data_IF_872636443847
#
_entry.id   IF_872636443847
#
_cell.length_a   1.000
_cell.length_b   1.000
_cell.length_c   1.000
_cell.angle_alpha   90.00
_cell.angle_beta   90.00
_cell.angle_gamma   90.00
#
_symmetry.space_group_name_H-M   'P 1'
#
loop_
_entity.id
_entity.type
_entity.pdbx_description
1 polymer ?
#
# COMPACT_ATOMS: atom_id res chain seq x y z
N UNK A 1 47.75 -10.94 -17.66
CA UNK A 1 47.07 -11.80 -18.73
C UNK A 1 45.58 -10.36 -18.90
N UNK A 2 45.49 -9.89 -20.25
CA UNK A 2 44.62 -9.53 -20.81
C UNK A 2 43.09 -10.30 -20.45
N UNK A 3 42.02 -9.92 -19.44
CA UNK A 3 40.75 -10.76 -20.02
C UNK A 3 40.22 -10.16 -21.21
N UNK A 4 39.90 -11.80 -21.89
CA UNK A 4 39.60 -11.65 -23.45
C UNK A 4 37.64 -11.20 -22.81
N UNK A 5 37.57 -9.77 -22.96
CA UNK A 5 36.05 -9.18 -22.87
C UNK A 5 35.11 -9.86 -24.03
N UNK A 6 34.52 -11.30 -23.05
CA UNK A 6 33.40 -11.83 -24.08
C UNK A 6 32.54 -11.03 -25.07
N UNK A 7 32.45 -10.93 -26.00
CA UNK A 7 31.69 -10.28 -27.18
C UNK A 7 30.46 -11.04 -27.24
N UNK A 8 29.46 -11.37 -27.37
CA UNK A 8 28.77 -12.17 -28.23
C UNK A 8 27.78 -11.16 -28.77
N UNK A 9 27.33 -12.02 -30.36
CA UNK A 9 26.19 -11.83 -31.45
C UNK A 9 25.33 -11.71 -31.03
N UNK A 10 23.96 -11.72 -31.26
CA UNK A 10 22.78 -11.13 -31.50
C UNK A 10 22.11 -12.43 -30.93
N UNK A 11 22.51 -13.63 -32.21
CA UNK A 11 22.40 -15.06 -31.69
C UNK A 11 22.90 -15.83 -30.90
N UNK A 12 24.20 -15.44 -30.34
CA UNK A 12 25.11 -16.15 -29.07
C UNK A 12 24.20 -15.11 -27.87
N UNK A 13 24.08 -14.88 -27.82
CA UNK A 13 23.79 -13.97 -26.68
C UNK A 13 22.00 -14.50 -26.03
N UNK A 14 21.31 -14.54 -27.55
CA UNK A 14 19.85 -14.97 -27.23
C UNK A 14 19.41 -16.39 -26.70
N UNK A 15 20.31 -17.25 -27.77
CA UNK A 15 20.80 -18.67 -27.01
C UNK A 15 21.55 -18.82 -25.80
N UNK A 16 22.52 -18.08 -25.27
CA UNK A 16 23.15 -17.88 -23.88
C UNK A 16 22.04 -17.73 -22.63
N UNK A 17 20.86 -16.57 -22.97
CA UNK A 17 19.85 -16.01 -21.87
C UNK A 17 18.58 -16.77 -22.39
N UNK A 18 18.50 -17.69 -23.23
CA UNK A 18 17.32 -18.47 -23.40
C UNK A 18 15.92 -17.91 -24.25
N UNK A 19 16.01 -16.59 -24.43
CA UNK A 19 15.36 -15.75 -25.51
C UNK A 19 15.93 -15.86 -27.01
N UNK A 20 14.44 -15.08 -27.61
CA UNK A 20 14.56 -15.15 -29.04
C UNK A 20 15.73 -13.45 -29.39
N UNK A 21 16.26 -13.63 -30.41
CA UNK A 21 16.84 -12.38 -31.13
C UNK A 21 16.12 -11.19 -31.36
N UNK A 22 14.73 -11.79 -31.27
CA UNK A 22 13.43 -10.22 -31.66
C UNK A 22 13.41 -9.91 -30.00
N UNK A 23 13.00 -10.94 -28.71
CA UNK A 23 12.83 -10.53 -27.66
C UNK A 23 14.21 -9.65 -27.31
N UNK A 24 15.75 -9.59 -27.77
CA UNK A 24 16.47 -9.01 -27.48
C UNK A 24 16.60 -7.43 -28.20
N UNK A 25 16.37 -7.60 -29.44
CA UNK A 25 15.95 -6.06 -30.06
C UNK A 25 14.41 -5.80 -29.32
N UNK A 26 13.93 -5.91 -29.00
CA UNK A 26 12.63 -5.45 -28.18
C UNK A 26 13.39 -4.52 -27.15
N UNK A 27 13.90 -5.11 -26.13
CA UNK A 27 14.51 -4.92 -25.40
C UNK A 27 15.47 -3.21 -26.07
N UNK A 28 16.18 -3.22 -26.58
CA UNK A 28 16.80 -2.30 -26.98
C UNK A 28 15.87 -0.92 -27.54
N UNK A 29 14.82 -1.44 -28.54
CA UNK A 29 13.52 -0.41 -28.90
C UNK A 29 12.90 0.00 -27.63
N UNK A 30 13.08 -0.62 -26.51
CA UNK A 30 12.67 -0.15 -25.38
C UNK A 30 13.30 0.88 -24.52
N UNK A 31 14.65 0.83 -24.92
CA UNK A 31 15.88 1.54 -24.33
C UNK A 31 16.32 0.93 -22.96
N UNK A 32 16.27 -0.51 -22.57
CA UNK A 32 16.42 -1.15 -21.31
C UNK A 32 18.10 -1.57 -21.97
N UNK A 33 18.65 -1.62 -23.08
CA UNK A 33 19.61 -2.07 -23.28
C UNK A 33 20.24 -1.14 -24.40
N UNK A 34 21.94 -0.79 -24.40
CA UNK A 34 22.05 -0.18 -25.18
C UNK A 34 23.80 -1.63 -25.95
N UNK A 35 23.58 -2.32 -26.97
CA UNK A 35 24.29 -2.81 -27.24
C UNK A 35 25.39 -2.26 -28.27
N UNK A 36 26.34 -2.16 -28.10
CA UNK A 36 27.25 -1.67 -29.11
C UNK A 36 27.27 -2.10 -30.50
N UNK A 37 28.02 -0.93 -31.38
CA UNK A 37 27.52 -2.11 -33.15
C UNK A 37 29.20 -2.03 -33.57
N UNK A 38 29.38 -3.21 -33.83
CA UNK A 38 30.80 -3.23 -34.41
C UNK A 38 31.22 -2.58 -35.66
N UNK A 39 31.89 -2.09 -35.97
CA UNK A 39 32.42 -0.64 -36.66
C UNK A 39 32.46 -1.31 -38.09
N UNK A 40 32.91 -2.48 -38.49
CA UNK A 40 33.39 -3.06 -39.37
C UNK A 40 31.90 -3.51 -40.52
N UNK A 41 30.97 -3.99 -39.58
CA UNK A 41 29.62 -4.62 -40.39
C UNK A 41 28.13 -3.97 -39.58
N UNK A 42 28.34 -2.90 -38.83
CA UNK A 42 27.36 -2.75 -38.08
C UNK A 42 26.62 -3.58 -37.11
N UNK A 43 27.19 -5.01 -37.22
CA UNK A 43 26.34 -6.01 -36.23
C UNK A 43 26.42 -5.34 -34.66
N UNK A 44 25.11 -6.11 -33.83
CA UNK A 44 24.72 -5.52 -32.75
C UNK A 44 26.08 -6.96 -31.60
N UNK A 45 26.78 -6.19 -30.72
CA UNK A 45 27.38 -6.99 -29.87
C UNK A 45 27.52 -6.83 -28.62
N UNK A 46 27.40 -7.60 -27.67
CA UNK A 46 26.59 -7.63 -26.47
C UNK A 46 27.81 -7.92 -25.30
N UNK A 47 28.33 -7.30 -25.03
CA UNK A 47 29.00 -7.19 -23.64
C UNK A 47 28.67 -8.34 -22.09
N UNK A 48 30.04 -8.40 -21.97
CA UNK A 48 29.29 -9.23 -20.27
C UNK A 48 28.29 -7.97 -19.09
N UNK A 49 28.55 -6.71 -19.33
CA UNK A 49 27.95 -6.06 -19.14
C UNK A 49 26.37 -5.91 -19.09
N UNK A 50 26.14 -5.97 -21.03
CA UNK A 50 24.78 -6.20 -21.40
C UNK A 50 24.23 -7.05 -20.86
N UNK A 51 25.01 -8.42 -21.05
CA UNK A 51 24.45 -9.75 -20.49
C UNK A 51 23.89 -9.76 -18.95
N UNK A 52 24.54 -9.30 -18.44
CA UNK A 52 24.25 -9.04 -16.96
C UNK A 52 23.16 -8.11 -16.80
N UNK A 53 22.97 -7.09 -17.16
CA UNK A 53 21.85 -6.46 -17.54
C UNK A 53 20.49 -7.00 -17.96
N UNK A 54 20.49 -7.83 -19.06
CA UNK A 54 19.59 -8.46 -19.62
C UNK A 54 18.89 -9.54 -18.83
N UNK A 55 20.21 -10.59 -18.04
CA UNK A 55 19.84 -11.25 -16.74
C UNK A 55 18.70 -10.61 -15.85
N UNK A 56 18.79 -9.39 -15.20
CA UNK A 56 18.48 -8.68 -14.55
C UNK A 56 16.70 -8.50 -15.19
N UNK A 57 16.64 -8.16 -16.30
CA UNK A 57 15.80 -7.72 -17.23
C UNK A 57 14.84 -8.68 -17.72
N UNK A 58 15.22 -10.34 -17.59
CA UNK A 58 14.77 -11.46 -18.15
C UNK A 58 14.45 -12.01 -16.90
N UNK A 59 14.83 -12.00 -15.66
CA UNK A 59 14.58 -12.65 -14.41
C UNK A 59 13.44 -11.34 -13.94
N UNK A 60 13.29 -10.49 -13.80
CA UNK A 60 12.35 -9.35 -13.28
C UNK A 60 10.97 -9.86 -14.15
N UNK A 61 11.30 -10.28 -15.35
CA UNK A 61 10.04 -9.85 -15.92
C UNK A 61 9.45 -11.16 -16.52
N UNK A 62 10.18 -12.46 -15.58
CA UNK A 62 9.55 -13.97 -15.34
C UNK A 62 8.67 -13.34 -13.95
N UNK A 63 9.06 -12.43 -13.08
CA UNK A 63 8.33 -12.26 -12.04
C UNK A 63 7.16 -11.51 -12.15
N UNK A 64 7.08 -10.71 -13.45
CA UNK A 64 5.70 -10.25 -13.65
C UNK A 64 6.09 -8.91 -13.89
N UNK A 65 6.71 -8.38 -13.24
CA UNK A 65 7.17 -6.74 -13.13
C UNK A 65 7.15 -6.00 -14.70
N UNK A 66 6.45 -5.09 -14.79
CA UNK A 66 6.68 -4.26 -15.60
C UNK A 66 7.95 -3.91 -16.40
N UNK A 67 8.14 -3.62 -17.53
CA UNK A 67 9.33 -3.17 -18.35
C UNK A 67 9.55 -1.74 -17.90
N UNK A 68 8.10 -0.69 -17.43
CA UNK A 68 8.85 0.63 -16.93
C UNK A 68 9.34 0.41 -15.72
N UNK A 69 8.25 -0.79 -14.58
CA UNK A 69 9.31 -0.48 -13.45
C UNK A 69 10.64 -0.88 -13.36
N UNK A 70 10.92 -1.93 -14.40
CA UNK A 70 12.36 -2.60 -14.43
C UNK A 70 13.22 -1.91 -15.17
N UNK A 71 12.90 -0.51 -16.06
CA UNK A 71 13.98 0.58 -16.72
C UNK A 71 13.88 1.57 -15.39
N UNK A 72 12.76 2.04 -14.43
CA UNK A 72 13.14 2.62 -13.31
C UNK A 72 13.91 2.15 -12.26
N UNK A 73 14.27 0.43 -11.87
CA UNK A 73 14.97 -0.01 -11.13
C UNK A 73 16.40 -0.07 -11.56
N UNK A 74 16.06 -0.41 -12.83
CA UNK A 74 17.69 -0.62 -13.41
C UNK A 74 18.89 0.53 -13.48
N UNK A 75 18.39 1.78 -13.59
CA UNK A 75 18.91 3.14 -13.79
C UNK A 75 19.37 3.19 -12.66
N UNK A 76 18.73 2.75 -10.76
CA UNK A 76 19.56 2.34 -9.56
C UNK A 76 20.04 1.60 -9.18
N UNK A 77 20.45 0.42 -10.26
CA UNK A 77 21.37 -0.42 -10.28
C UNK A 77 22.68 -0.39 -9.71
N UNK A 78 23.49 0.55 -9.07
CA UNK A 78 24.48 0.84 -8.71
C UNK A 78 24.34 1.72 -7.05
N UNK A 79 23.17 1.85 -6.46
CA UNK A 79 22.51 2.74 -5.72
C UNK A 79 21.65 1.32 -4.99
N UNK A 80 22.50 0.26 -4.12
CA UNK A 80 21.75 -0.71 -3.56
C UNK A 80 20.17 -0.35 -3.09
N UNK A 81 20.00 0.87 -2.45
CA UNK A 81 19.06 1.20 -1.48
C UNK A 81 18.14 1.82 -2.66
N UNK A 82 18.11 2.28 -3.51
CA UNK A 82 17.43 3.29 -4.82
C UNK A 82 17.03 1.95 -5.53
N UNK A 83 17.66 1.08 -5.65
CA UNK A 83 17.41 0.01 -6.11
C UNK A 83 16.34 -1.06 -5.34
N UNK A 84 16.10 -1.27 -4.19
CA UNK A 84 15.22 -2.08 -3.79
C UNK A 84 14.29 -1.46 -3.30
N UNK A 85 14.26 0.13 -3.21
CA UNK A 85 13.07 0.69 -3.19
C UNK A 85 12.33 1.07 -4.28
N UNK A 86 12.66 0.60 -5.95
CA UNK A 86 11.79 0.50 -6.70
C UNK A 86 11.76 -0.63 -7.12
N UNK A 87 12.10 -1.81 -6.72
CA UNK A 87 11.85 -3.52 -6.93
C UNK A 87 10.46 -3.62 -5.75
N UNK A 88 10.82 -2.97 -4.49
CA UNK A 88 9.41 -3.12 -3.33
C UNK A 88 8.36 -2.17 -4.07
N UNK A 89 8.25 -0.71 -5.22
CA UNK A 89 7.20 -0.41 -5.67
C UNK A 89 7.01 -1.26 -6.87
N UNK A 90 7.69 -1.90 -7.19
CA UNK A 90 6.82 -3.16 -8.14
C UNK A 90 6.50 -4.10 -7.98
N UNK A 91 6.86 -4.57 -6.60
CA UNK A 91 6.14 -5.88 -5.74
C UNK A 91 4.64 -5.05 -5.68
N UNK A 92 4.93 -3.89 -4.61
CA UNK A 92 3.59 -3.39 -4.63
C UNK A 92 2.00 -3.21 -5.47
N UNK A 93 3.23 -2.68 -6.70
CA UNK A 93 2.04 -2.55 -7.80
C UNK A 93 1.44 -3.97 -8.24
N UNK A 94 2.19 -5.41 -8.02
CA UNK A 94 2.25 -6.66 -8.67
C UNK A 94 0.68 -7.15 -7.66
N UNK A 95 0.92 -6.53 -6.53
CA UNK A 95 -0.55 -6.83 -5.54
C UNK A 95 -1.53 -6.25 -5.48
N UNK A 96 -1.70 -5.12 -6.29
CA UNK A 96 -3.16 -4.61 -6.62
C UNK A 96 -3.15 -4.34 -7.73
N UNK A 97 -2.38 -5.28 -9.07
CA UNK A 97 -3.11 -6.50 -9.92
C UNK A 97 -3.54 -7.52 -9.61
N UNK A 98 -3.17 -8.21 -8.64
CA UNK A 98 -3.53 -9.63 -8.09
C UNK A 98 -4.49 -9.00 -7.33
N UNK A 99 -4.76 -8.40 -6.77
CA UNK A 99 -6.44 -8.11 -5.67
C UNK A 99 -7.11 -7.48 -6.75
N UNK A 100 -7.16 -7.17 -7.75
CA UNK A 100 -7.73 -6.39 -8.82
C UNK A 100 -8.56 -7.57 -9.65
N UNK A 101 -7.71 -8.43 -9.95
CA UNK A 101 -8.13 -9.78 -10.53
C UNK A 101 -8.27 -10.94 -9.84
N UNK A 102 -7.98 -10.45 -8.44
CA UNK A 102 -8.67 -11.93 -7.36
C UNK A 102 -10.45 -11.16 -7.50
N UNK A 103 -10.86 -10.23 -7.14
CA UNK A 103 -11.76 -9.31 -7.16
C UNK A 103 -12.71 -9.56 -8.70
N UNK A 104 -12.05 -9.82 -9.76
CA UNK A 104 -13.03 -9.49 -10.63
C UNK A 104 -13.32 -11.48 -11.05
N UNK A 105 -12.14 -12.08 -10.49
CA UNK A 105 -12.33 -13.94 -10.27
C UNK A 105 -13.95 -13.91 -9.31
N UNK A 106 -13.98 -13.34 -8.52
CA UNK A 106 -14.95 -13.53 -7.23
C UNK A 106 -16.04 -12.67 -8.05
N UNK A 107 -16.12 -11.83 -8.50
CA UNK A 107 -17.47 -11.38 -9.33
C UNK A 107 -17.96 -12.25 -10.50
N UNK A 108 -17.06 -12.79 -10.86
CA UNK A 108 -17.35 -14.04 -12.24
C UNK A 108 -17.83 -15.01 -11.39
N UNK A 109 -17.42 -15.72 -10.29
CA UNK A 109 -17.79 -17.17 -9.72
C UNK A 109 -19.11 -16.95 -8.90
N UNK A 110 -19.76 -16.02 -8.34
CA UNK A 110 -20.61 -15.48 -8.30
C UNK A 110 -21.94 -15.58 -9.41
N UNK A 111 -21.34 -14.55 -10.51
CA UNK A 111 -22.31 -14.24 -11.63
C UNK A 111 -22.27 -15.98 -12.63
N UNK A 112 -21.63 -16.77 -12.67
CA UNK A 112 -21.56 -17.69 -13.20
C UNK A 112 -22.63 -18.66 -12.44
N UNK A 113 -22.17 -18.94 -10.82
CA UNK A 113 -22.98 -19.69 -9.97
C UNK A 113 -24.39 -18.89 -10.01
N UNK A 114 -24.84 -18.11 -10.23
CA UNK A 114 -26.33 -17.10 -10.77
C UNK A 114 -27.27 -18.28 -11.80
N UNK A 115 -25.94 -17.92 -12.69
CA UNK A 115 -26.67 -18.56 -14.31
C UNK A 115 -26.60 -20.05 -14.45
N UNK A 116 -25.85 -20.98 -13.59
CA UNK A 116 -26.18 -21.94 -12.98
C UNK A 116 -27.89 -22.43 -12.52
N UNK A 117 -28.23 -21.43 -11.90
CA UNK A 117 -29.62 -21.64 -10.80
C UNK A 117 -30.75 -21.06 -12.03
N UNK A 118 -30.58 -20.43 -12.36
CA UNK A 118 -31.15 -19.71 -13.39
C UNK A 118 -31.58 -20.38 -15.00
N UNK A 119 -30.46 -21.37 -14.84
CA UNK A 119 -30.28 -22.04 -16.63
C UNK A 119 -29.79 -20.74 -17.62
N UNK A 120 -30.03 -19.64 -17.21
CA UNK A 120 -29.94 -18.60 -18.23
C UNK A 120 -28.96 -17.68 -17.75
N UNK A 121 -28.12 -17.06 -18.62
CA UNK A 121 -26.88 -16.13 -18.90
C UNK A 121 -28.14 -14.68 -18.99
N UNK A 122 -27.96 -13.92 -17.77
CA UNK A 122 -28.41 -12.53 -18.07
C UNK A 122 -27.08 -11.73 -18.41
N UNK A 123 -27.70 -10.46 -19.02
CA UNK A 123 -26.77 -9.49 -19.39
C UNK A 123 -26.48 -8.32 -18.42
N UNK A 124 -27.63 -8.06 -17.45
CA UNK A 124 -27.73 -7.16 -16.54
C UNK A 124 -26.69 -8.00 -15.52
N UNK A 125 -26.45 -8.88 -15.18
CA UNK A 125 -25.47 -9.50 -14.21
C UNK A 125 -24.31 -9.46 -14.12
N UNK A 126 -23.70 -9.69 -15.52
CA UNK A 126 -22.17 -9.12 -15.37
C UNK A 126 -22.11 -7.91 -15.86
N UNK A 127 -22.56 -7.03 -16.34
CA UNK A 127 -22.99 -5.50 -16.60
C UNK A 127 -22.85 -4.51 -15.02
N UNK A 128 -23.50 -5.56 -14.36
CA UNK A 128 -23.43 -4.85 -12.84
C UNK A 128 -22.14 -5.40 -12.02
N UNK A 129 -21.54 -6.55 -12.25
CA UNK A 129 -20.39 -6.48 -11.78
C UNK A 129 -19.02 -5.61 -12.40
N UNK A 130 -19.05 -5.79 -13.86
CA UNK A 130 -18.05 -4.47 -14.52
C UNK A 130 -18.06 -3.12 -13.76
N UNK A 131 -19.59 -2.44 -13.49
CA UNK A 131 -19.85 -1.79 -12.88
C UNK A 131 -18.90 -1.42 -11.68
N UNK A 132 -19.42 -2.74 -11.00
CA UNK A 132 -18.26 -1.85 -9.51
C UNK A 132 -17.24 -2.03 -9.59
N UNK A 133 -16.48 -3.13 -10.75
CA UNK A 133 -15.24 -3.61 -10.49
C UNK A 133 -14.73 -2.36 -11.12
N UNK A 134 -15.12 -1.16 -12.15
CA UNK A 134 -14.93 -0.15 -12.99
C UNK A 134 -14.76 1.57 -11.49
N UNK A 135 -16.15 1.58 -10.85
CA UNK A 135 -16.03 1.83 -9.74
C UNK A 135 -15.41 1.84 -8.92
N UNK A 136 -15.00 0.97 -7.94
CA UNK A 136 -13.35 0.52 -6.95
C UNK A 136 -12.06 0.77 -8.17
N UNK A 137 -11.99 0.86 -9.11
CA UNK A 137 -11.11 1.02 -10.26
C UNK A 137 -10.64 2.83 -10.05
N UNK A 138 -12.47 3.33 -10.16
CA UNK A 138 -11.97 4.85 -9.91
C UNK A 138 -11.89 5.55 -8.49
N UNK A 139 -12.61 5.21 -7.39
CA UNK A 139 -12.32 5.18 -6.14
C UNK A 139 -10.92 5.26 -5.86
N UNK A 140 -10.12 4.20 -6.48
CA UNK A 140 -9.04 3.91 -5.75
C UNK A 140 -7.87 4.81 -6.46
N UNK A 141 -8.05 5.31 -7.86
CA UNK A 141 -7.08 6.16 -8.94
C UNK A 141 -7.48 7.54 -8.35
N UNK A 142 -9.08 8.28 -7.72
CA UNK A 142 -9.11 9.49 -7.52
C UNK A 142 -8.52 9.81 -5.84
N UNK A 143 -7.49 8.78 -5.51
CA UNK A 143 -6.43 8.86 -3.84
C UNK A 143 -5.13 9.65 -4.34
N UNK A 144 -4.63 10.77 -4.17
CA UNK A 144 -3.44 11.66 -4.14
C UNK A 144 -2.91 11.84 -2.95
N UNK A 145 -2.00 12.36 -2.87
CA UNK A 145 -1.35 12.87 -1.80
C UNK A 145 -1.36 14.29 -1.89
N UNK A 146 -2.16 15.05 -0.77
CA UNK A 146 -2.38 16.41 -0.70
C UNK A 146 -1.51 17.54 0.11
N UNK A 147 -1.11 16.07 0.84
CA UNK A 147 -0.35 17.24 2.21
C UNK A 147 0.78 17.02 2.04
N UNK A 148 1.49 16.28 0.73
CA UNK A 148 3.13 16.71 0.54
C UNK A 148 4.26 15.93 1.95
N UNK A 149 3.46 14.68 2.07
CA UNK A 149 3.90 13.58 3.67
C UNK A 149 5.37 13.88 3.04
N UNK A 150 6.00 13.15 2.09
CA UNK A 150 7.45 13.56 1.96
C UNK A 150 8.29 14.38 2.13
N UNK A 151 7.75 15.85 1.63
CA UNK A 151 7.83 17.38 2.23
C UNK A 151 7.82 17.55 3.79
N UNK A 152 7.01 16.92 4.06
CA UNK A 152 5.97 17.39 5.81
C UNK A 152 7.61 16.01 6.57
N UNK A 153 7.64 14.91 6.03
CA UNK A 153 8.70 14.42 6.90
C UNK A 153 10.01 14.40 7.00
N UNK A 154 10.87 15.28 5.49
CA UNK A 154 11.42 15.66 5.77
C UNK A 154 11.99 16.88 6.31
N UNK A 155 11.09 17.91 7.02
CA UNK A 155 11.15 19.37 7.55
C UNK A 155 11.43 19.18 9.31
N UNK A 156 10.13 18.05 9.48
CA UNK A 156 9.57 17.75 10.80
C UNK A 156 9.76 16.27 11.88
N UNK A 157 10.27 15.19 10.24
CA UNK A 157 10.92 14.12 11.15
C UNK A 157 9.85 13.49 11.87
N UNK A 158 10.39 12.99 13.09
CA UNK A 158 9.14 12.28 13.68
C UNK A 158 8.46 12.59 14.34
N UNK A 159 8.04 14.33 14.36
CA UNK A 159 6.79 15.29 14.80
C UNK A 159 6.04 15.10 13.76
N UNK A 160 6.12 14.95 12.55
CA UNK A 160 5.21 15.16 11.03
C UNK A 160 4.14 14.42 11.47
N UNK A 161 3.41 13.70 11.61
CA UNK A 161 2.15 13.02 12.33
C UNK A 161 1.27 13.92 13.35
N UNK A 162 1.83 14.39 14.29
CA UNK A 162 1.45 15.60 15.28
C UNK A 162 1.29 16.77 14.46
N UNK A 163 2.17 17.34 14.06
CA UNK A 163 2.81 18.49 13.19
C UNK A 163 1.60 18.11 11.78
N UNK A 164 1.27 17.58 11.43
CA UNK A 164 -0.16 17.14 10.42
C UNK A 164 -1.53 17.37 10.37
N UNK A 165 -1.77 17.10 12.28
CA UNK A 165 -3.43 17.84 12.84
C UNK A 165 -3.11 19.09 13.09
N UNK A 166 -2.16 20.03 12.85
CA UNK A 166 -2.22 21.37 12.67
C UNK A 166 -2.99 21.99 13.67
N UNK A 167 -2.21 21.70 15.00
CA UNK A 167 -2.77 21.97 16.27
C UNK A 167 -4.10 21.38 16.59
N UNK A 168 -4.66 20.53 16.17
CA UNK A 168 -5.94 20.53 16.14
C UNK A 168 -6.20 19.32 17.38
N UNK A 169 -5.05 18.95 18.47
CA UNK A 169 -4.55 18.41 18.98
C UNK A 169 -3.58 18.50 19.94
N UNK A 170 -3.75 18.36 21.21
CA UNK A 170 -2.23 18.44 21.99
C UNK A 170 -1.51 17.41 22.05
N UNK A 171 -0.10 17.71 22.04
CA UNK A 171 0.93 16.42 22.16
C UNK A 171 0.11 15.67 23.24
N UNK A 172 -0.02 15.73 24.45
CA UNK A 172 -0.72 14.67 25.46
C UNK A 172 -2.24 14.08 24.63
N UNK A 173 -2.95 14.79 24.13
CA UNK A 173 -4.22 14.27 23.79
C UNK A 173 -3.88 13.04 22.66
N UNK A 174 -2.77 13.62 21.24
CA UNK A 174 -2.15 12.71 20.89
C UNK A 174 -1.26 11.42 20.95
N UNK A 175 -0.83 11.22 22.15
CA UNK A 175 0.04 10.50 22.71
C UNK A 175 -1.02 9.30 23.61
N UNK A 176 -1.97 10.20 24.13
CA UNK A 176 -3.11 9.41 25.01
C UNK A 176 -3.81 8.64 23.97
N UNK A 177 -4.24 8.90 22.59
CA UNK A 177 -5.19 8.52 21.67
C UNK A 177 -4.56 6.99 21.12
N UNK A 178 -2.98 6.95 21.44
CA UNK A 178 -1.67 5.88 20.38
C UNK A 178 -2.06 5.16 22.00
N UNK A 179 -1.89 5.27 22.95
CA UNK A 179 -1.70 4.17 24.31
C UNK A 179 -2.94 3.80 24.36
N UNK A 180 -4.43 4.43 24.28
CA UNK A 180 -5.68 3.81 24.48
C UNK A 180 -6.02 2.95 23.19
N UNK A 181 -5.58 3.11 21.94
CA UNK A 181 -5.38 2.14 20.91
C UNK A 181 -4.44 0.71 21.05
N UNK A 182 -3.61 1.05 21.65
CA UNK A 182 -2.47 -0.59 22.09
C UNK A 182 -3.12 -1.49 23.13
N UNK A 183 -3.94 -0.29 24.48
CA UNK A 183 -4.56 -1.08 25.40
C UNK A 183 -5.55 -1.18 24.77
N UNK A 184 -6.47 -1.13 23.83
CA UNK A 184 -7.41 -1.95 23.58
C UNK A 184 -7.08 -2.99 22.29
N UNK A 185 -6.19 -2.45 21.65
CA UNK A 185 -5.55 -3.56 20.96
C UNK A 185 -4.77 -4.99 22.04
N UNK A 186 -4.35 -4.90 22.83
CA UNK A 186 -4.02 -6.11 23.93
C UNK A 186 -2.93 -6.67 23.27
N UNK A 187 -2.03 -6.46 22.75
CA UNK A 187 -1.15 -7.21 21.79
C UNK A 187 -0.37 -8.11 22.71
N UNK A 188 -0.85 -9.70 22.45
CA UNK A 188 -0.07 -10.74 22.89
C UNK A 188 1.99 -10.70 22.41
N UNK A 189 2.78 -11.76 23.30
CA UNK A 189 4.04 -11.73 23.09
C UNK A 189 3.82 -12.44 21.35
N UNK A 190 4.88 -11.71 20.89
CA UNK A 190 4.88 -12.26 19.32
C UNK A 190 4.05 -12.37 18.21
N UNK A 191 2.88 -11.62 18.89
CA UNK A 191 1.72 -11.57 18.21
C UNK A 191 1.71 -10.86 16.60
N UNK A 192 1.52 -11.40 15.78
CA UNK A 192 1.05 -10.67 14.05
C UNK A 192 0.48 -9.69 13.97
N UNK A 193 0.87 -7.86 13.99
CA UNK A 193 0.14 -7.73 13.87
C UNK A 193 0.62 -6.74 12.34
N UNK A 194 -0.54 -5.96 12.27
CA UNK A 194 -0.40 -4.18 10.86
C UNK A 194 -0.58 -3.33 11.73
N UNK A 195 0.20 -2.17 10.78
CA UNK A 195 -0.01 -1.00 11.07
C UNK A 195 -0.09 -0.43 9.71
N UNK A 196 -1.18 0.20 9.65
CA UNK A 196 -1.56 0.94 8.39
C UNK A 196 -1.01 2.39 8.51
N UNK A 197 0.03 3.18 7.82
CA UNK A 197 -0.21 4.15 7.28
C UNK A 197 0.55 4.72 9.07
N UNK A 198 2.07 3.88 9.52
CA UNK A 198 2.43 4.37 10.68
C UNK A 198 3.44 5.70 10.92
N UNK A 199 3.07 6.79 9.73
CA UNK A 199 4.05 7.85 8.89
C UNK A 199 5.58 7.28 10.22
N UNK A 200 5.87 8.23 10.82
CA UNK A 200 6.87 7.77 11.22
C UNK A 200 7.44 7.11 12.59
N UNK A 201 6.31 5.87 12.73
CA UNK A 201 6.01 4.96 13.26
C UNK A 201 6.19 5.47 15.38
N UNK A 202 5.17 6.27 15.45
CA UNK A 202 4.95 6.37 16.68
C UNK A 202 4.06 5.56 17.10
N UNK A 203 2.78 4.89 17.09
CA UNK A 203 2.50 4.28 17.30
C UNK A 203 2.68 2.41 17.31
N UNK A 204 4.13 2.46 16.22
CA UNK A 204 4.71 1.03 16.17
C UNK A 204 5.60 1.05 17.20
N UNK A 205 6.40 2.64 17.42
CA UNK A 205 6.77 2.40 19.07
C UNK A 205 5.99 1.40 20.13
N UNK A 206 4.90 1.85 20.30
CA UNK A 206 4.44 1.07 21.54
C UNK A 206 4.09 -0.28 21.01
N UNK A 207 3.71 -1.40 20.13
CA UNK A 207 2.91 -1.70 19.62
C UNK A 207 4.40 -3.40 19.70
N UNK A 208 5.67 -2.31 19.24
CA UNK A 208 7.02 -3.80 19.24
C UNK A 208 7.52 -3.26 20.47
N UNK A 209 7.24 -2.34 21.34
CA UNK A 209 7.41 -2.24 23.07
C UNK A 209 6.12 -3.35 23.93
N UNK A 210 4.88 -3.43 23.54
CA UNK A 210 3.94 -4.26 24.10
C UNK A 210 3.94 -5.95 23.79
N UNK A 211 5.31 -5.96 22.34
CA UNK A 211 6.00 -7.35 22.53
C UNK A 211 5.30 -7.75 20.73
N UNK A 212 4.02 -7.00 20.36
CA UNK A 212 4.20 -7.37 18.92
C UNK A 212 5.63 -7.34 17.68
N UNK A 213 4.97 -8.52 17.03
CA UNK A 213 5.57 -8.55 15.82
C UNK A 213 5.06 -7.81 14.11
N UNK A 214 5.66 -6.68 14.39
CA UNK A 214 4.74 -5.50 13.27
C UNK A 214 5.14 -5.49 11.92
N UNK A 215 4.20 -6.13 11.27
CA UNK A 215 4.31 -5.36 9.54
C UNK A 215 3.67 -4.07 9.80
N UNK A 216 4.55 -2.91 8.84
CA UNK A 216 4.06 -1.50 8.85
C UNK A 216 3.29 -1.36 7.15
N UNK A 217 2.49 -0.74 7.11
CA UNK A 217 2.41 -0.14 5.52
C UNK A 217 1.94 1.10 5.73
N UNK A 218 3.41 1.95 4.77
CA UNK A 218 3.42 3.20 4.52
C UNK A 218 3.43 3.78 3.13
N UNK A 219 2.85 4.84 2.52
CA UNK A 219 2.63 5.26 0.81
C UNK A 219 3.65 6.30 1.02
N UNK A 220 4.31 7.29 1.68
CA UNK A 220 5.36 8.39 1.85
C UNK A 220 6.67 7.46 2.14
N UNK A 221 7.29 7.71 1.03
CA UNK A 221 8.93 6.93 0.90
C UNK A 221 10.04 7.99 2.19
N UNK A 222 9.67 9.09 2.05
CA UNK A 222 10.36 9.39 3.37
C UNK A 222 10.09 9.44 5.10
N UNK A 223 8.55 9.15 4.86
CA UNK A 223 8.35 8.59 6.08
C UNK A 223 8.65 6.86 6.61
N UNK A 224 8.59 5.82 5.39
CA UNK A 224 9.12 4.74 5.76
C UNK A 224 10.39 4.81 5.89
N UNK A 225 11.13 5.51 5.10
CA UNK A 225 12.53 5.84 5.73
C UNK A 225 13.04 5.92 7.51
N UNK A 226 12.15 7.20 7.53
CA UNK A 226 12.09 7.41 8.96
C UNK A 226 11.94 6.36 10.20
N UNK A 227 10.75 5.59 9.92
CA UNK A 227 10.40 4.54 10.53
C UNK A 227 11.53 3.40 10.24
N UNK A 228 11.96 2.77 9.19
CA UNK A 228 13.15 1.69 9.40
C UNK A 228 14.23 2.11 9.61
N UNK A 229 15.25 3.40 9.85
CA UNK A 229 15.66 4.01 10.87
C UNK A 229 15.66 3.66 12.36
N UNK A 230 14.39 4.45 12.39
CA UNK A 230 13.70 4.17 13.70
C UNK A 230 13.27 2.60 14.71
N UNK A 231 13.22 2.17 13.30
CA UNK A 231 12.67 0.57 14.58
C UNK A 231 13.10 -0.52 13.29
N UNK A 232 14.63 -0.88 13.16
CA UNK A 232 14.62 -1.70 12.10
C UNK A 232 13.89 -3.10 12.75
N UNK A 233 13.20 -3.43 13.60
CA UNK A 233 13.22 -4.56 13.88
C UNK A 233 11.09 -5.21 13.60
N UNK A 234 10.69 -3.90 12.90
CA UNK A 234 9.00 -3.17 11.97
C UNK A 234 9.64 -4.12 10.69
N UNK A 235 8.86 -4.76 10.17
CA UNK A 235 8.98 -5.15 8.48
C UNK A 235 8.29 -4.15 7.88
N UNK A 236 8.57 -2.89 7.56
CA UNK A 236 7.92 -1.75 6.54
C UNK A 236 8.07 -1.99 5.39
N UNK A 237 6.62 -2.02 4.88
CA UNK A 237 6.15 -1.71 3.27
C UNK A 237 6.09 -1.08 2.80
N UNK A 238 6.69 -0.63 1.46
CA UNK A 238 5.86 0.49 1.14
C UNK A 238 3.93 0.23 0.32
N UNK A 239 3.75 0.60 0.75
CA UNK A 239 1.83 0.45 0.05
C UNK A 239 1.14 1.21 0.26
N UNK A 240 -0.15 1.05 -0.20
CA UNK A 240 -1.74 2.16 -0.04
C UNK A 240 -2.05 1.07 0.66
N UNK A 241 -2.93 2.15 1.37
CA UNK A 241 -4.36 1.01 2.47
C UNK A 241 -5.67 1.01 1.38
N UNK A 242 -5.46 1.45 0.24
CA UNK A 242 -6.76 1.21 -0.67
C UNK A 242 -6.37 -0.41 -1.61
N UNK A 243 -4.99 -0.96 -1.29
CA UNK A 243 -4.62 -1.90 -1.89
C UNK A 243 -3.45 -2.53 -1.16
N UNK A 244 -3.33 -3.41 -0.20
CA UNK A 244 -2.54 -3.82 0.76
C UNK A 244 -1.68 -4.66 0.23
N UNK A 245 -0.17 -4.87 -0.08
CA UNK A 245 0.71 -5.33 -0.15
C UNK A 245 0.97 -6.53 0.50
N UNK A 246 -0.15 -7.21 0.97
CA UNK A 246 -0.34 -8.48 2.18
C UNK A 246 -1.49 -9.23 1.57
N UNK A 247 -0.70 -10.80 1.74
CA UNK A 247 -1.85 -11.89 1.61
C UNK A 247 -2.83 -12.03 2.48
N UNK A 248 -4.47 -12.38 2.43
CA UNK A 248 -5.01 -12.46 3.17
C UNK A 248 -5.00 -13.43 4.81
N UNK A 249 -6.06 -12.94 5.61
CA UNK A 249 -5.76 -13.53 6.47
C UNK A 249 -4.54 -14.19 7.62
N UNK A 250 -3.68 -12.93 7.21
CA UNK A 250 -2.13 -12.87 7.96
C UNK A 250 -1.83 -12.48 9.23
N UNK A 251 -3.12 -11.45 9.62
CA UNK A 251 -2.82 -10.23 10.82
C UNK A 251 -3.45 -10.67 11.62
N UNK A 252 -3.25 -10.83 13.26
CA UNK A 252 -4.13 -10.74 14.60
C UNK A 252 -4.93 -9.83 14.68
N UNK A 253 -4.00 -8.78 14.64
CA UNK A 253 -4.45 -7.55 14.60
C UNK A 253 -4.24 -6.59 13.63
N UNK A 254 -4.83 -5.21 13.46
CA UNK A 254 -4.65 -4.47 12.50
C UNK A 254 -4.78 -3.03 13.49
N UNK A 255 -4.08 -1.80 13.14
CA UNK A 255 -3.98 -1.04 13.86
C UNK A 255 -3.87 0.12 12.71
N UNK A 256 -4.81 1.49 12.42
CA UNK A 256 -4.79 2.33 11.70
C UNK A 256 -5.08 3.98 12.58
N UNK A 257 -4.12 4.61 12.87
CA UNK A 257 -4.50 6.17 13.65
C UNK A 257 -3.98 7.12 12.87
N UNK A 258 -4.74 8.66 12.77
CA UNK A 258 -4.95 9.87 12.33
C UNK A 258 -4.94 9.45 10.80
N UNK A 259 -4.91 8.29 10.18
CA UNK A 259 -4.95 8.05 8.77
C UNK A 259 -5.96 7.93 8.00
N UNK A 260 -7.18 7.46 8.05
CA UNK A 260 -8.83 7.78 8.01
C UNK A 260 -9.24 8.98 7.36
N UNK A 261 -8.79 9.88 8.09
CA UNK A 261 -9.59 11.32 7.50
C UNK A 261 -8.71 12.23 5.89
N UNK A 262 -7.64 11.35 5.52
CA UNK A 262 -6.75 11.46 4.66
C UNK A 262 -8.02 10.71 2.95
N UNK A 263 -8.87 9.56 3.31
CA UNK A 263 -9.79 9.43 2.52
C UNK A 263 -11.00 9.63 2.64
N UNK A 264 -11.48 9.75 1.69
CA UNK A 264 -13.29 10.32 1.25
C UNK A 264 -14.02 8.74 1.70
N UNK A 265 -15.23 9.56 1.77
CA UNK A 265 -15.87 8.19 2.56
C UNK A 265 -16.33 6.68 1.87
N UNK A 266 -15.91 6.88 0.26
CA UNK A 266 -15.94 5.54 -0.31
C UNK A 266 -14.33 4.95 0.16
N UNK A 267 -13.18 5.50 -0.38
CA UNK A 267 -11.81 5.13 0.35
C UNK A 267 -11.71 4.68 1.26
N UNK A 268 -12.25 5.63 2.30
CA UNK A 268 -12.65 4.84 3.98
C UNK A 268 -13.53 3.40 4.17
N UNK A 269 -14.44 3.16 3.26
CA UNK A 269 -14.79 1.99 3.29
C UNK A 269 -14.00 0.48 2.57
N UNK A 270 -13.45 1.20 1.42
CA UNK A 270 -12.43 0.59 0.61
C UNK A 270 -11.16 0.16 1.41
N UNK A 271 -10.79 1.12 2.44
CA UNK A 271 -9.26 0.22 3.12
C UNK A 271 -10.08 -0.18 4.15
N UNK A 272 -11.28 -0.26 4.76
CA UNK A 272 -11.89 -1.71 5.83
C UNK A 272 -12.03 -2.89 5.48
N UNK A 273 -12.09 -2.81 4.10
CA UNK A 273 -12.72 -4.08 2.88
C UNK A 273 -11.00 -4.76 2.93
N UNK A 274 -10.44 -3.69 2.91
CA UNK A 274 -8.41 -4.25 2.65
C UNK A 274 -8.01 -4.86 4.01
N UNK A 275 -8.29 -4.38 5.22
CA UNK A 275 -8.03 -4.69 6.08
C UNK A 275 -9.01 -5.47 7.13
N UNK A 276 -9.99 -5.85 6.21
CA UNK A 276 -11.17 -7.18 6.70
C UNK A 276 -10.74 -8.53 5.74
N UNK A 277 -9.90 -8.17 4.22
CA UNK A 277 -9.28 -9.17 4.04
C UNK A 277 -8.40 -9.43 4.42
N UNK A 278 -7.42 -8.86 4.84
CA UNK A 278 -5.59 -9.41 5.72
C UNK A 278 -6.25 -9.70 6.82
N UNK A 279 -7.23 -9.53 8.03
CA UNK A 279 -7.21 -9.65 8.91
C UNK A 279 -7.81 -11.75 9.40
N UNK A 280 -7.06 -12.40 9.90
CA UNK A 280 -7.36 -13.40 10.96
C UNK A 280 -8.91 -13.42 11.22
N UNK A 281 -9.51 -14.36 10.77
CA UNK A 281 -10.88 -14.79 12.16
C UNK A 281 -10.18 -14.56 13.39
N UNK A 282 -11.22 -14.12 14.28
CA UNK A 282 -11.14 -13.51 15.36
C UNK A 282 -9.85 -12.71 15.56
N UNK A 283 -9.68 -11.89 14.48
CA UNK A 283 -8.58 -10.98 15.22
C UNK A 283 -9.34 -9.34 15.07
N UNK A 284 -8.32 -8.70 15.49
CA UNK A 284 -8.97 -7.51 16.20
C UNK A 284 -8.30 -6.13 15.15
N UNK A 285 -9.48 -5.20 15.28
CA UNK A 285 -9.24 -3.99 14.28
C UNK A 285 -9.45 -2.80 15.56
N UNK A 286 -8.36 -1.73 15.24
CA UNK A 286 -8.44 -0.66 16.31
C UNK A 286 -8.35 0.47 15.00
N UNK A 287 -9.48 1.50 14.73
CA UNK A 287 -9.06 2.83 14.18
C UNK A 287 -9.40 4.18 14.86
N UNK A 288 -8.12 4.58 15.09
CA UNK A 288 -8.30 5.65 16.19
C UNK A 288 -7.38 7.31 15.18
N UNK A 289 -8.50 8.39 15.43
CA UNK A 289 -8.54 9.20 14.46
C UNK A 289 -9.75 10.14 14.33
N UNK A 290 -9.54 11.35 13.69
CA UNK A 290 -10.82 12.36 13.55
C UNK A 290 -12.00 11.47 13.33
N UNK A 291 -13.24 11.42 13.41
CA UNK A 291 -14.47 11.35 13.66
C UNK A 291 -15.13 12.10 13.76
N UNK A 292 -16.01 12.28 13.36
CA UNK A 292 -17.60 12.49 13.60
C UNK A 292 -18.15 11.30 14.26
N UNK A 293 -18.85 11.63 15.29
CA UNK A 293 -19.72 11.11 16.27
C UNK A 293 -21.20 10.79 16.03
N UNK A 294 -21.52 12.42 15.27
CA UNK A 294 -23.12 12.01 14.85
C UNK A 294 -22.78 12.80 13.59
N UNK A 295 -24.01 12.73 12.65
CA UNK A 295 -24.09 13.56 11.57
C UNK A 295 -24.05 14.53 11.50
N UNK A 296 -24.65 15.16 12.71
CA UNK A 296 -24.94 16.98 12.88
C UNK A 296 -23.90 17.76 13.92
N UNK A 297 -22.63 16.49 14.10
CA UNK A 297 -21.48 17.24 14.79
C UNK A 297 -21.09 18.57 14.05
N UNK A 298 -21.16 20.35 14.68
CA UNK A 298 -20.60 20.91 14.48
C UNK A 298 -19.32 21.31 14.99
N UNK A 299 -19.31 20.52 16.45
CA UNK A 299 -17.94 20.59 16.62
C UNK A 299 -16.73 20.31 16.02
N UNK A 300 -16.56 20.02 14.94
CA UNK A 300 -15.17 19.68 14.28
C UNK A 300 -15.55 20.64 12.93
N UNK A 301 -16.80 21.10 12.91
CA UNK A 301 -16.49 22.44 11.75
C UNK A 301 -15.83 23.71 12.37
N UNK A 302 -16.51 24.04 14.23
CA UNK A 302 -16.04 25.37 14.74
C UNK A 302 -14.46 24.95 15.08
N UNK A 303 -13.98 23.82 15.43
CA UNK A 303 -12.50 23.47 15.57
C UNK A 303 -11.38 24.05 13.78
N UNK A 304 -12.38 23.91 13.35
CA UNK A 304 -11.51 23.62 11.41
C UNK A 304 -11.63 25.12 11.39
N UNK A 305 -12.57 26.22 11.76
CA UNK A 305 -12.78 27.70 11.92
C UNK A 305 -11.74 28.34 12.29
N UNK A 306 -11.65 27.63 13.44
CA UNK A 306 -10.52 28.64 14.42
C UNK A 306 -8.99 28.62 14.30
N UNK A 307 -8.29 27.27 13.45
CA UNK A 307 -7.08 27.11 12.77
C UNK A 307 -7.13 27.44 11.32
N UNK A 308 -5.36 27.80 10.76
CA UNK A 308 -5.90 27.84 9.46
C UNK A 308 -5.96 26.82 8.49
N UNK A 309 -5.99 25.35 8.70
CA UNK A 309 -6.02 23.70 8.33
C UNK A 309 -7.07 23.68 7.29
N UNK A 310 -7.08 23.91 6.19
CA UNK A 310 -7.97 23.90 4.91
C UNK A 310 -8.89 22.97 4.96
N UNK A 311 -10.17 23.20 5.51
CA UNK A 311 -11.08 22.24 5.40
C UNK A 311 -11.56 21.31 4.16
N UNK A 312 -11.12 21.46 3.40
CA UNK A 312 -11.33 20.92 1.98
C UNK A 312 -10.76 19.16 1.95
N UNK A 313 -9.53 19.39 2.26
CA UNK A 313 -9.13 18.11 2.05
C UNK A 313 -8.93 17.07 3.22
N UNK A 314 -9.82 17.53 4.09
CA UNK A 314 -9.86 16.16 5.24
C UNK A 314 -11.63 15.68 5.30
N UNK A 315 -11.71 14.48 5.34
CA UNK A 315 -12.93 13.60 5.49
C UNK A 315 -12.91 12.72 6.63
N UNK A 316 -13.30 13.54 8.11
CA UNK A 316 -13.51 13.16 9.37
C UNK A 316 -14.14 11.83 8.96
N UNK A 317 -14.04 11.04 9.84
CA UNK A 317 -14.45 9.08 9.27
C UNK A 317 -15.84 9.60 10.28
N UNK A 318 -17.01 9.20 9.71
CA UNK A 318 -18.86 9.13 9.99
C UNK A 318 -18.54 7.58 11.14
N UNK A 319 -18.38 8.01 12.35
CA UNK A 319 -18.21 6.42 12.94
C UNK A 319 -19.36 5.59 12.93
N UNK A 320 -20.75 6.03 12.45
CA UNK A 320 -22.01 5.31 12.28
C UNK A 320 -21.83 4.31 10.84
N UNK A 321 -20.34 5.14 10.04
CA UNK A 321 -20.44 4.72 8.28
C UNK A 321 -19.49 3.58 8.78
N UNK A 322 -18.65 3.64 9.02
CA UNK A 322 -17.79 2.69 9.94
C UNK A 322 -17.97 1.78 10.50
N UNK A 323 -19.20 1.40 11.60
CA UNK A 323 -19.77 0.65 12.56
C UNK A 323 -20.60 -0.17 11.24
N UNK A 324 -21.86 0.31 10.86
CA UNK A 324 -22.78 -0.57 9.89
C UNK A 324 -21.97 -0.84 9.11
N UNK A 325 -21.21 -0.56 8.65
CA UNK A 325 -19.98 -1.61 7.62
C UNK A 325 -19.30 -2.90 8.06
N UNK A 326 -18.88 -2.34 9.14
CA UNK A 326 -17.87 -3.58 10.34
C UNK A 326 -19.19 -4.59 10.85
N UNK A 327 -19.97 -4.00 11.19
CA UNK A 327 -21.40 -4.92 11.83
C UNK A 327 -21.93 -5.89 10.72
N UNK A 328 -22.20 -5.26 9.34
CA UNK A 328 -22.77 -5.87 8.28
C UNK A 328 -21.96 -6.79 8.20
N UNK A 329 -20.38 -7.02 8.42
CA UNK A 329 -19.79 -7.99 7.79
C UNK A 329 -19.75 -8.96 9.41
N UNK A 330 -20.23 -8.32 10.32
CA UNK A 330 -20.70 -9.73 11.37
C UNK A 330 -19.35 -9.42 12.52
N UNK A 331 -18.85 -8.38 12.50
CA UNK A 331 -17.95 -7.76 13.43
C UNK A 331 -18.88 -6.96 14.77
N UNK A 332 -18.26 -7.48 15.93
CA UNK A 332 -18.49 -6.71 16.90
C UNK A 332 -17.70 -5.58 17.39
N UNK A 333 -19.01 -4.71 17.18
CA UNK A 333 -18.24 -3.15 17.74
C UNK A 333 -18.01 -2.50 19.05
N UNK A 334 -17.04 -1.38 19.41
CA UNK A 334 -16.72 -0.96 20.60
C UNK A 334 -16.77 0.88 20.16
N UNK A 335 -16.75 1.57 20.62
CA UNK A 335 -16.30 3.17 19.94
C UNK A 335 -16.41 4.05 21.33
N UNK A 336 -15.17 4.44 21.27
CA UNK A 336 -15.40 5.52 22.45
C UNK A 336 -14.68 6.75 22.20
N UNK A 337 -15.05 7.86 22.65
CA UNK A 337 -15.02 9.35 22.54
C UNK A 337 -13.36 9.46 23.23
N UNK A 338 -12.50 9.70 22.39
CA UNK A 338 -11.21 10.57 23.35
C UNK A 338 -10.97 12.09 23.49
N UNK A 339 -11.39 12.81 22.79
CA UNK A 339 -11.99 14.04 22.27
C UNK A 339 -13.20 14.71 21.74
N UNK A 340 -13.28 15.64 22.01
CA UNK A 340 -14.18 16.39 21.04
C UNK A 340 -14.25 15.69 19.83
N UNK A 341 -13.02 15.59 19.20
CA UNK A 341 -12.82 15.52 17.37
C UNK A 341 -12.19 14.51 17.06
N UNK A 342 -11.71 13.29 18.10
CA UNK A 342 -10.93 12.61 18.00
C UNK A 342 -11.51 11.09 18.87
N UNK A 343 -12.06 9.67 18.23
CA UNK A 343 -12.45 8.72 18.61
C UNK A 343 -11.91 7.56 18.74
N UNK A 344 -11.74 6.45 18.95
CA UNK A 344 -10.89 5.02 18.75
C UNK A 344 -12.52 3.55 18.17
N UNK A 345 -12.49 3.63 17.52
CA UNK A 345 -13.11 2.42 17.05
C UNK A 345 -12.26 0.98 17.06
N UNK A 346 -12.87 0.16 18.30
CA UNK A 346 -12.14 -1.39 17.95
C UNK A 346 -13.68 -2.31 17.59
N UNK A 347 -13.14 -3.19 16.83
CA UNK A 347 -13.94 -4.61 16.13
C UNK A 347 -13.48 -5.84 16.46
N UNK A 348 -13.63 -6.66 16.54
CA UNK A 348 -13.54 -8.20 16.83
C UNK A 348 -14.34 -8.54 15.35
N UNK A 349 -13.66 -9.88 14.86
CA UNK A 349 -13.33 -9.99 13.70
C UNK A 349 -14.48 -11.75 13.97
N UNK A 350 -15.61 -11.47 13.21
CA UNK A 350 -16.22 -13.07 13.81
C UNK A 350 -15.07 -14.82 13.78
#
# INVERSE_FOLDING_TARGET
MALEVMILKVHEAARLLGVTPRTLRFYEEKGLIHPSKLSENNYRSYSEHDLTRLRWIISLRELGISLSSIHEALASINEPEAFIRKVESARAQLYEQWITASKALQSLDVTISEWRHSRFPELDQIEYAAEEMKRNRLVRASWSDQWNYDGLALQHGFDTPLVSLGGLLSEEQYNDALINTVEWLDPGMDELGLELAPGSGNLSALLVRAGAKLTAVEQSAEMLAILRGRLPAVEARPGNMLALPLAAQSYSFIACTFAMHHLNPDQQLMALEEMDRVLLHGGRLAVTGIMKLHDDDDVLKSAFFEDKISPTTWHPSLASSLINWLEGKGYSTMLASLTPVTALLYASKP
#
